data_IF_424129335276
#
_entry.id   IF_424129335276
#
_cell.length_a   1.000
_cell.length_b   1.000
_cell.length_c   1.000
_cell.angle_alpha   90.00
_cell.angle_beta   90.00
_cell.angle_gamma   90.00
#
_symmetry.space_group_name_H-M   'P 1'
#
loop_
_entity.id
_entity.type
_entity.pdbx_description
1 polymer ?
#
# COMPACT_ATOMS: atom_id res chain seq x y z
N UNK A 1 -8.88 -0.39 -23.83
CA UNK A 1 -7.59 -0.98 -24.18
C UNK A 1 -6.87 0.45 -23.10
N UNK A 2 -7.54 1.57 -22.60
CA UNK A 2 -6.63 2.72 -21.99
C UNK A 2 -7.24 2.29 -20.29
N UNK A 3 -8.30 1.04 -19.89
CA UNK A 3 -8.59 0.83 -18.87
C UNK A 3 -7.11 -0.15 -18.79
N UNK A 4 -7.34 -0.98 -19.08
CA UNK A 4 -6.36 -2.40 -18.66
C UNK A 4 -4.69 -1.43 -18.81
N UNK A 5 -4.12 -0.96 -19.32
CA UNK A 5 -3.39 -0.25 -19.65
C UNK A 5 -2.75 0.32 -17.86
N UNK A 6 -3.82 1.15 -17.81
CA UNK A 6 -4.08 1.87 -16.62
C UNK A 6 -3.96 0.98 -14.94
N UNK A 7 -4.61 -0.42 -15.52
CA UNK A 7 -4.67 -1.42 -14.32
C UNK A 7 -3.05 -1.87 -13.90
N UNK A 8 -2.38 -2.47 -15.07
CA UNK A 8 -1.33 -2.61 -15.30
C UNK A 8 -0.10 -2.16 -14.93
N UNK A 9 0.08 -0.21 -15.37
CA UNK A 9 0.65 0.94 -15.00
C UNK A 9 0.71 1.21 -13.63
N UNK A 10 -0.43 1.70 -12.78
CA UNK A 10 -1.01 1.29 -11.42
C UNK A 10 -0.21 -0.09 -10.52
N UNK A 11 -0.42 -1.33 -10.76
CA UNK A 11 0.20 -2.67 -10.43
C UNK A 11 1.95 -2.13 -10.13
N UNK A 12 2.26 -1.78 -11.61
CA UNK A 12 3.84 -1.95 -11.76
C UNK A 12 4.14 -0.35 -10.69
N UNK A 13 3.66 0.38 -10.29
CA UNK A 13 3.84 1.66 -9.86
C UNK A 13 3.95 1.56 -8.48
N UNK A 14 2.98 0.52 -7.87
CA UNK A 14 3.05 0.28 -6.58
C UNK A 14 4.02 -1.14 -6.24
N UNK A 15 4.66 -1.69 -7.18
CA UNK A 15 5.61 -2.52 -6.17
C UNK A 15 6.89 -1.79 -6.77
N UNK A 16 6.99 -0.37 -7.59
CA UNK A 16 8.17 0.07 -7.60
C UNK A 16 8.29 1.00 -6.07
N UNK A 17 7.19 1.54 -5.76
CA UNK A 17 6.61 2.33 -4.32
C UNK A 17 7.25 0.99 -3.54
N UNK A 18 7.07 -0.14 -3.34
CA UNK A 18 7.47 -0.81 -2.06
C UNK A 18 8.81 -1.28 -2.32
N UNK A 19 9.48 -1.49 -3.75
CA UNK A 19 10.85 -1.47 -3.48
C UNK A 19 11.07 -0.49 -2.73
N UNK A 20 11.26 0.83 -3.40
CA UNK A 20 11.78 2.22 -2.85
C UNK A 20 11.44 2.17 -1.11
N UNK A 21 10.67 2.06 -0.55
CA UNK A 21 10.33 1.16 1.15
C UNK A 21 11.74 0.46 1.67
N UNK A 22 11.71 -0.68 0.88
CA UNK A 22 12.56 -1.10 1.20
C UNK A 22 13.72 -1.05 1.40
N UNK A 23 14.10 -0.42 0.48
CA UNK A 23 15.82 0.45 -0.33
C UNK A 23 16.24 1.00 0.55
N UNK A 24 15.18 2.56 0.64
CA UNK A 24 15.36 3.49 1.20
C UNK A 24 15.62 3.01 3.11
N UNK A 25 14.40 2.27 3.31
CA UNK A 25 15.04 1.77 5.10
C UNK A 25 16.37 0.85 5.46
N UNK A 26 16.53 0.02 4.16
CA UNK A 26 17.66 -0.67 4.34
C UNK A 26 18.71 0.29 4.26
N UNK A 27 19.18 0.93 3.51
CA UNK A 27 20.52 1.90 2.85
C UNK A 27 20.27 3.08 4.10
N UNK A 28 19.38 3.90 4.46
CA UNK A 28 19.76 5.04 5.21
C UNK A 28 18.83 4.41 6.45
N UNK A 29 19.51 2.82 7.36
CA UNK A 29 19.10 2.42 8.23
C UNK A 29 19.97 2.99 9.34
N UNK A 30 21.32 3.32 9.48
CA UNK A 30 22.19 4.11 10.86
C UNK A 30 22.10 5.42 10.38
N UNK A 31 21.42 6.19 9.95
CA UNK A 31 21.67 7.46 9.11
C UNK A 31 20.09 8.60 9.86
N UNK A 32 19.83 7.78 10.97
CA UNK A 32 18.77 8.35 11.55
C UNK A 32 19.10 7.89 13.05
N UNK A 33 19.63 8.32 13.78
CA UNK A 33 20.13 8.28 15.38
C UNK A 33 18.59 8.71 16.17
N UNK A 34 18.29 9.93 15.79
CA UNK A 34 16.72 10.57 16.36
C UNK A 34 15.90 9.37 16.53
N UNK A 35 15.58 8.48 15.80
CA UNK A 35 14.82 7.15 15.98
C UNK A 35 14.65 6.11 15.38
N UNK A 36 15.43 5.38 15.49
CA UNK A 36 16.02 3.72 14.68
C UNK A 36 14.93 3.43 14.03
N UNK A 37 13.54 3.31 14.70
CA UNK A 37 12.01 2.88 14.23
C UNK A 37 11.97 3.35 13.03
N UNK A 38 11.73 4.78 12.28
CA UNK A 38 11.63 5.23 11.08
C UNK A 38 12.02 4.16 10.21
N UNK A 39 13.26 4.11 9.97
CA UNK A 39 13.66 3.01 8.77
C UNK A 39 13.30 1.82 8.96
N UNK A 40 12.70 1.09 10.05
CA UNK A 40 12.11 -0.73 10.30
C UNK A 40 10.67 -0.28 10.24
N UNK A 41 10.11 0.64 10.34
CA UNK A 41 8.79 0.55 10.05
C UNK A 41 8.48 0.83 8.09
N UNK A 42 9.40 1.30 7.25
CA UNK A 42 9.76 1.49 6.35
C UNK A 42 9.35 0.13 5.53
N UNK A 43 10.70 -0.64 6.16
CA UNK A 43 11.32 -2.39 4.96
C UNK A 43 10.32 -3.36 5.92
N UNK A 44 8.92 -3.18 7.02
CA UNK A 44 8.09 -3.82 7.75
C UNK A 44 7.14 -3.80 6.46
N UNK A 45 6.60 -2.69 6.05
CA UNK A 45 5.09 -2.39 5.46
C UNK A 45 5.28 -2.59 3.99
N UNK A 46 6.77 -2.26 3.83
CA UNK A 46 7.18 -2.78 2.22
C UNK A 46 7.23 -4.65 2.05
N UNK A 47 7.78 -5.32 3.11
CA UNK A 47 8.06 -6.57 3.10
C UNK A 47 6.64 -7.45 2.72
N UNK A 48 5.85 -6.96 3.76
CA UNK A 48 4.90 -7.49 4.13
C UNK A 48 3.40 -7.26 2.83
N UNK A 49 4.05 -5.80 2.44
CA UNK A 49 2.90 -5.22 1.12
C UNK A 49 3.57 -5.99 -0.40
N UNK A 50 4.86 -6.63 -0.25
CA UNK A 50 5.72 -7.09 -1.34
C UNK A 50 4.94 -8.52 -1.52
N UNK A 51 4.34 -9.19 -0.96
CA UNK A 51 3.74 -10.44 -1.35
C UNK A 51 2.25 -10.20 -1.85
N UNK A 52 1.08 -9.79 -1.56
CA UNK A 52 0.60 -9.29 -2.09
C UNK A 52 0.61 -8.97 -3.22
N UNK A 53 1.40 -8.07 -3.74
CA UNK A 53 1.55 -7.03 -4.89
C UNK A 53 2.10 -8.22 -6.28
N UNK A 54 3.14 -8.99 -5.76
CA UNK A 54 3.46 -9.78 -6.25
C UNK A 54 2.64 -10.83 -7.40
N UNK A 55 1.47 -11.41 -5.78
CA UNK A 55 0.24 -12.23 -6.24
C UNK A 55 -0.36 -11.41 -7.34
N UNK A 56 -0.68 -10.36 -7.31
CA UNK A 56 -1.66 -9.60 -8.20
C UNK A 56 -0.93 -9.02 -9.45
N UNK A 57 0.67 -9.29 -9.52
CA UNK A 57 1.12 -8.85 -10.57
C UNK A 57 1.14 -10.37 -11.72
N UNK A 58 1.20 -11.73 -11.23
CA UNK A 58 1.28 -13.04 -11.54
C UNK A 58 0.38 -13.01 -12.54
N UNK A 59 -1.00 -13.15 -11.30
CA UNK A 59 -2.60 -13.69 -11.43
C UNK A 59 -2.64 -12.65 -12.75
N UNK A 60 -2.07 -10.88 -13.05
CA UNK A 60 -2.86 -9.90 -13.47
C UNK A 60 -2.35 -10.16 -14.88
N UNK A 61 -1.08 -10.96 -15.13
CA UNK A 61 -0.46 -11.68 -16.53
C UNK A 61 -1.16 -12.63 -17.57
N UNK A 62 -2.25 -13.37 -16.58
CA UNK A 62 -2.68 -14.90 -16.89
C UNK A 62 -4.17 -14.66 -17.40
N UNK A 63 -4.72 -13.27 -16.98
CA UNK A 63 -6.06 -12.75 -17.67
C UNK A 63 -6.21 -12.20 -18.91
N UNK A 64 -4.62 -11.56 -19.06
CA UNK A 64 -4.41 -11.16 -20.99
C UNK A 64 -3.77 -11.98 -21.55
N UNK A 65 -3.75 -13.67 -21.35
CA UNK A 65 -3.40 -14.48 -22.09
C UNK A 65 -4.38 -15.24 -22.25
N UNK A 66 -5.22 -15.65 -21.41
CA UNK A 66 -6.32 -16.25 -21.79
C UNK A 66 -7.65 -15.13 -22.63
N UNK A 67 -7.36 -13.89 -22.87
CA UNK A 67 -8.48 -12.80 -23.68
C UNK A 67 -7.85 -13.28 -25.19
N UNK A 68 -6.57 -13.88 -25.53
CA UNK A 68 -6.25 -13.84 -26.91
C UNK A 68 -6.62 -15.91 -27.47
N UNK A 69 -7.28 -16.24 -26.72
CA UNK A 69 -7.62 -17.94 -27.11
C UNK A 69 -9.13 -18.44 -27.39
N UNK A 70 -9.64 -18.02 -27.88
CA UNK A 70 -10.76 -18.47 -28.57
C UNK A 70 -10.77 -19.79 -28.70
N UNK A 71 -11.31 -21.07 -27.81
CA UNK A 71 -11.93 -22.56 -28.40
C UNK A 71 -10.90 -23.73 -27.78
N UNK A 72 -11.19 -24.46 -27.29
CA UNK A 72 -10.98 -26.00 -27.06
C UNK A 72 -10.79 -26.01 -25.59
N UNK A 73 -11.53 -26.83 -24.92
CA UNK A 73 -11.44 -27.36 -23.56
C UNK A 73 -10.84 -27.82 -23.66
N UNK A 74 -9.85 -27.91 -22.28
CA UNK A 74 -9.35 -28.31 -20.95
C UNK A 74 -9.06 -27.80 -19.52
N UNK A 75 -9.72 -28.63 -18.56
CA UNK A 75 -9.39 -28.43 -17.09
C UNK A 75 -8.22 -27.79 -16.56
N UNK A 76 -8.32 -26.54 -16.35
CA UNK A 76 -6.81 -25.60 -15.76
C UNK A 76 -7.57 -25.28 -13.98
N UNK A 77 -7.12 -25.82 -13.14
CA UNK A 77 -7.33 -25.45 -12.17
C UNK A 77 -7.52 -24.10 -11.74
N UNK A 78 -8.35 -23.85 -11.10
CA UNK A 78 -8.82 -22.23 -10.95
C UNK A 78 -7.93 -21.77 -10.26
N UNK A 79 -6.92 -20.74 -9.92
CA UNK A 79 -6.71 -20.10 -9.21
C UNK A 79 -6.82 -19.37 -7.78
N UNK A 80 -8.32 -19.62 -7.98
CA UNK A 80 -9.66 -18.67 -7.39
C UNK A 80 -10.11 -19.65 -6.34
N UNK A 81 -9.28 -21.41 -6.19
CA UNK A 81 -10.34 -22.39 -5.55
C UNK A 81 -9.26 -22.27 -4.51
N UNK A 82 -7.94 -22.11 -4.08
CA UNK A 82 -6.84 -22.28 -3.33
C UNK A 82 -6.74 -20.87 -2.07
N UNK A 83 -7.72 -19.62 -2.62
CA UNK A 83 -7.84 -18.57 -2.10
C UNK A 83 -9.20 -18.48 -0.96
N UNK A 84 -10.14 -19.32 -1.18
CA UNK A 84 -11.05 -19.90 -0.52
C UNK A 84 -11.33 -20.14 0.44
N UNK A 85 -10.08 -21.06 0.78
CA UNK A 85 -9.67 -21.68 2.35
C UNK A 85 -9.52 -20.55 3.70
N UNK A 86 -10.65 -21.32 4.56
CA UNK A 86 -10.70 -20.21 5.91
C UNK A 86 -9.42 -19.58 6.35
N UNK A 87 -8.56 -20.48 6.49
CA UNK A 87 -7.19 -20.73 6.79
C UNK A 87 -6.15 -19.00 5.98
N UNK A 88 -6.57 -19.19 4.64
CA UNK A 88 -6.19 -17.77 4.01
C UNK A 88 -6.59 -16.34 4.53
N UNK A 89 -7.64 -16.89 4.44
CA UNK A 89 -8.63 -15.62 4.73
C UNK A 89 -8.70 -14.82 6.89
N UNK A 90 -8.14 -16.35 7.40
CA UNK A 90 -8.05 -15.71 8.60
C UNK A 90 -6.07 -15.05 8.62
N UNK A 91 -5.75 -15.50 8.20
CA UNK A 91 -3.96 -15.03 8.09
C UNK A 91 -3.75 -13.65 7.10
N UNK A 92 -4.74 -13.12 5.98
CA UNK A 92 -4.56 -12.18 5.69
C UNK A 92 -5.73 -11.33 6.91
N UNK A 93 -6.52 -11.37 7.24
CA UNK A 93 -6.73 -10.51 8.78
C UNK A 93 -6.06 -10.21 9.75
N UNK A 94 -5.27 -11.55 10.34
CA UNK A 94 -4.11 -11.53 11.15
C UNK A 94 -3.23 -10.32 10.89
N UNK A 95 -2.67 -10.14 9.54
CA UNK A 95 -1.74 -9.79 8.47
C UNK A 95 -2.38 -7.84 8.18
N UNK A 96 -3.45 -7.82 8.19
CA UNK A 96 -3.84 -6.36 8.03
C UNK A 96 -4.24 -6.10 9.42
N UNK A 97 -4.35 -6.59 10.74
CA UNK A 97 -4.62 -6.19 12.25
C UNK A 97 -3.00 -5.99 12.24
N UNK A 98 -2.09 -6.77 12.02
CA UNK A 98 -1.02 -6.17 12.68
C UNK A 98 -0.01 -4.89 11.44
N UNK A 99 -0.71 -5.27 10.07
CA UNK A 99 -0.46 -3.41 9.21
C UNK A 99 -0.95 -2.44 9.86
N UNK A 100 -2.14 -2.86 10.51
CA UNK A 100 -2.66 -1.21 10.94
C UNK A 100 -2.20 -1.24 12.17
N UNK A 101 -2.09 -1.87 12.96
CA UNK A 101 -1.33 -1.54 14.53
C UNK A 101 -0.19 -0.66 14.20
N UNK A 102 0.30 -1.51 13.24
CA UNK A 102 2.32 -1.08 12.72
C UNK A 102 2.28 0.63 12.06
N UNK A 103 1.02 0.85 11.44
CA UNK A 103 0.95 1.78 10.58
C UNK A 103 0.77 2.98 11.39
N UNK A 104 -0.27 2.49 12.99
CA UNK A 104 -0.13 3.57 13.94
C UNK A 104 0.81 4.20 14.60
N UNK A 105 1.59 2.77 15.16
CA UNK A 105 2.92 2.90 15.24
C UNK A 105 3.81 3.63 14.45
N UNK A 106 3.76 3.52 13.33
CA UNK A 106 4.71 4.72 12.57
C UNK A 106 4.62 6.19 12.64
N UNK A 107 3.23 6.05 12.67
CA UNK A 107 2.53 7.56 13.01
C UNK A 107 3.45 7.73 13.61
N UNK A 108 3.18 7.39 15.10
CA UNK A 108 3.97 8.38 16.33
C UNK A 108 5.47 8.58 15.63
N UNK A 109 6.20 7.43 15.59
CA UNK A 109 7.69 7.42 15.19
C UNK A 109 7.87 8.84 14.11
N UNK A 110 6.97 8.92 13.13
CA UNK A 110 7.16 10.21 11.90
C UNK A 110 6.98 11.36 12.48
N UNK A 111 5.91 11.46 12.95
CA UNK A 111 5.14 12.91 13.77
C UNK A 111 5.38 13.20 15.17
N UNK A 112 6.45 12.14 15.94
CA UNK A 112 6.91 13.10 17.06
C UNK A 112 8.65 13.09 16.99
N UNK A 113 9.24 12.55 15.59
CA UNK A 113 10.38 13.46 14.89
C UNK A 113 10.59 14.70 14.40
N UNK A 114 9.01 14.81 13.98
CA UNK A 114 8.61 16.17 13.08
C UNK A 114 9.36 17.38 13.87
N UNK A 115 9.25 17.52 14.63
CA UNK A 115 8.65 19.04 15.14
C UNK A 115 10.68 19.39 15.83
N UNK A 116 11.44 18.27 15.94
CA UNK A 116 13.06 18.28 16.29
C UNK A 116 13.86 17.85 15.47
N UNK A 117 13.53 17.31 14.34
CA UNK A 117 14.49 16.84 13.11
C UNK A 117 14.90 17.33 12.80
N UNK A 118 16.54 17.03 12.34
CA UNK A 118 17.87 17.81 11.88
C UNK A 118 18.40 16.94 10.59
N UNK A 119 17.42 17.96 9.59
CA UNK A 119 18.04 16.87 8.10
C UNK A 119 19.33 16.45 7.23
N UNK A 120 20.18 17.79 7.68
CA UNK A 120 21.07 18.26 6.99
C UNK A 120 22.50 18.37 7.54
N UNK A 121 22.36 18.51 8.90
CA UNK A 121 23.30 18.31 10.50
C UNK A 121 23.67 16.44 10.70
N UNK A 122 24.74 16.25 9.86
CA UNK A 122 25.07 14.47 10.67
C UNK A 122 25.62 14.88 11.97
N UNK A 123 26.22 15.76 12.36
CA UNK A 123 26.48 15.61 13.78
C UNK A 123 25.77 16.02 15.32
N UNK A 124 24.76 16.46 14.26
CA UNK A 124 23.12 16.47 15.47
C UNK A 124 22.82 15.41 16.07
N UNK A 125 22.62 14.85 17.17
CA UNK A 125 21.94 13.96 18.14
C UNK A 125 20.55 13.57 17.54
N UNK A 126 19.88 14.89 17.20
CA UNK A 126 18.47 14.82 16.17
C UNK A 126 18.95 14.70 14.81
N UNK A 127 19.99 14.21 14.21
CA UNK A 127 19.79 14.17 12.91
C UNK A 127 19.02 13.02 12.46
N UNK A 128 18.16 13.26 11.23
CA UNK A 128 17.77 11.93 10.39
C UNK A 128 18.19 12.41 8.96
N UNK A 129 19.04 11.58 7.93
CA UNK A 129 19.08 11.16 6.96
C UNK A 129 17.82 12.10 6.00
N UNK A 130 17.51 13.20 5.28
CA UNK A 130 16.82 14.06 4.75
C UNK A 130 15.76 13.23 3.82
N UNK A 131 16.32 11.99 2.91
CA UNK A 131 15.63 10.57 2.03
C UNK A 131 15.16 9.79 2.82
N UNK A 132 15.24 9.77 3.70
CA UNK A 132 14.82 8.20 4.73
C UNK A 132 13.39 9.12 5.52
N UNK A 133 13.51 10.28 6.16
CA UNK A 133 12.94 10.89 6.71
C UNK A 133 11.70 11.69 5.99
N UNK A 134 11.91 12.41 4.81
CA UNK A 134 10.82 12.91 3.85
C UNK A 134 9.82 11.47 3.48
N UNK A 135 10.65 10.73 2.89
CA UNK A 135 10.11 9.70 2.35
C UNK A 135 9.57 9.20 3.35
N UNK A 136 9.65 8.82 4.25
CA UNK A 136 8.34 8.15 5.20
C UNK A 136 7.15 9.48 5.50
N UNK A 137 7.76 10.21 5.68
CA UNK A 137 6.76 11.39 6.17
C UNK A 137 5.66 11.71 4.89
N UNK A 138 6.15 11.70 3.79
CA UNK A 138 5.29 11.72 2.62
C UNK A 138 4.88 10.24 2.49
N UNK A 139 5.19 9.46 2.50
CA UNK A 139 4.34 7.91 2.30
C UNK A 139 3.62 8.39 3.11
N UNK A 140 3.26 8.47 4.36
CA UNK A 140 2.67 8.25 5.53
C UNK A 140 1.39 9.24 5.30
N UNK A 141 1.44 10.58 4.99
CA UNK A 141 0.91 11.63 4.38
C UNK A 141 0.06 11.01 3.73
N UNK A 142 0.51 10.61 2.41
CA UNK A 142 -0.06 10.11 1.07
C UNK A 142 -1.33 8.90 1.31
N UNK A 143 -0.85 8.33 2.47
CA UNK A 143 -2.05 7.38 2.90
C UNK A 143 -3.34 7.93 3.56
N UNK A 144 -2.86 8.87 4.51
CA UNK A 144 -4.37 9.62 4.57
C UNK A 144 -4.80 10.81 3.93
N UNK A 145 -4.22 11.68 3.26
CA UNK A 145 -4.80 11.65 1.85
C UNK A 145 -5.90 10.79 1.39
N UNK A 146 -5.20 9.98 0.57
CA UNK A 146 -5.87 8.61 -0.06
C UNK A 146 -7.15 8.07 0.84
N UNK A 147 -6.94 8.14 2.12
CA UNK A 147 -8.11 7.68 3.01
C UNK A 147 -9.09 9.17 2.98
N UNK A 148 -8.73 10.42 3.60
CA UNK A 148 -10.03 11.11 3.24
C UNK A 148 -10.72 11.12 1.93
N UNK A 149 -9.55 11.17 0.81
CA UNK A 149 -10.59 11.32 -0.59
C UNK A 149 -11.35 10.08 -0.53
N UNK A 150 -10.81 9.16 -0.16
CA UNK A 150 -12.13 7.47 -0.53
C UNK A 150 -13.18 7.95 0.54
N UNK A 151 -13.09 8.28 1.69
CA UNK A 151 -14.01 8.64 2.42
C UNK A 151 -15.07 9.86 2.13
N UNK A 152 -14.26 10.80 1.40
CA UNK A 152 -15.16 11.92 0.84
C UNK A 152 -15.93 11.25 -0.54
N UNK A 153 -15.53 10.87 -1.13
CA UNK A 153 -15.66 9.70 -2.89
C UNK A 153 -16.79 8.80 -2.30
N UNK A 154 -17.18 8.10 -1.12
CA UNK A 154 -17.87 6.84 -0.50
C UNK A 154 -18.89 7.97 -0.34
N UNK A 155 -18.90 9.12 0.50
CA UNK A 155 -20.24 9.76 0.90
C UNK A 155 -20.60 10.58 -0.08
N UNK A 156 -20.07 11.08 -1.14
CA UNK A 156 -20.93 11.68 -2.30
C UNK A 156 -21.55 10.05 -3.02
N UNK A 157 -21.52 9.23 -3.08
CA UNK A 157 -22.26 8.44 -3.61
C UNK A 157 -23.05 7.57 -2.97
N UNK A 158 -22.84 8.07 -1.79
CA UNK A 158 -24.60 7.24 -0.99
C UNK A 158 -25.32 8.59 -0.94
N UNK A 159 -24.98 9.33 -0.90
CA UNK A 159 -25.73 10.87 -1.07
C UNK A 159 -26.53 10.86 -2.16
N UNK A 160 -26.18 10.83 -3.33
CA UNK A 160 -26.36 10.68 -4.69
C UNK A 160 -27.15 9.68 -4.48
N UNK A 161 -27.06 8.56 -4.20
CA UNK A 161 -28.08 7.33 -4.44
C UNK A 161 -29.14 7.14 -3.43
N UNK A 162 -28.57 7.55 -2.50
CA UNK A 162 -30.60 7.83 -1.62
C UNK A 162 -31.31 8.51 -2.40
N UNK A 163 -30.46 10.41 -2.86
CA UNK A 163 -31.23 11.35 -3.35
C UNK A 163 -32.44 10.85 -4.50
N UNK A 164 -31.55 9.91 -5.43
CA UNK A 164 -32.05 9.02 -6.78
C UNK A 164 -33.32 8.16 -6.25
N UNK A 165 -33.64 7.52 -4.77
CA UNK A 165 -34.66 6.49 -4.54
C UNK A 165 -35.64 7.49 -4.34
N UNK A 166 -35.85 9.04 -4.22
CA UNK A 166 -36.50 10.06 -3.88
C UNK A 166 -37.16 10.63 -4.57
N UNK A 167 -36.60 10.82 -5.65
CA UNK A 167 -37.80 11.03 -7.20
C UNK A 167 -38.25 10.06 -7.84
N UNK A 168 -37.74 8.93 -7.52
CA UNK A 168 -38.79 7.85 -8.14
C UNK A 168 -39.74 7.52 -7.67
N UNK A 169 -40.35 7.97 -6.49
CA UNK A 169 -40.89 7.75 -5.36
C UNK A 169 -42.76 8.94 -5.86
N UNK A 170 -41.84 10.37 -6.62
CA UNK A 170 -42.65 11.16 -6.63
C UNK A 170 -43.32 11.36 -8.19
#
# INVERSE_FOLDING_TARGET
MEVLTCKNASRLLSFVIILCMIIVGGVYREQCPINFLIPIYLIVYGVFLLVPTIGSIVHGRQEEDESNAEDGGASQLSPDQLMKSPIFSCVQGVVGCFLFGWFIAGNVWVYSAYPVVERNNSTSPDYCHYVLYDFAFTLTTLVWITLALGICAGVITVVCSVGKDGEDMS
#
